data_IF_504338056676
#
_entry.id   IF_504338056676
#
_cell.length_a   1.000
_cell.length_b   1.000
_cell.length_c   1.000
_cell.angle_alpha   90.00
_cell.angle_beta   90.00
_cell.angle_gamma   90.00
#
_symmetry.space_group_name_H-M   'P 1'
#
loop_
_entity.id
_entity.type
_entity.pdbx_description
1 polymer ?
#
# COMPACT_ATOMS: atom_id res chain seq x y z
N UNK A 1 -13.31 17.76 15.73
CA UNK A 1 -13.90 16.30 14.83
C UNK A 1 -12.32 15.83 15.22
N UNK A 2 -12.90 13.99 15.65
CA UNK A 2 -11.98 13.16 16.19
C UNK A 2 -11.06 12.87 15.32
N UNK A 3 -9.75 12.82 15.04
CA UNK A 3 -8.71 12.60 14.22
C UNK A 3 -8.14 11.02 13.92
N UNK A 4 -8.54 10.68 12.80
CA UNK A 4 -8.36 9.46 12.50
C UNK A 4 -7.42 9.44 11.32
N UNK A 5 -6.35 8.68 11.84
CA UNK A 5 -5.21 8.78 10.70
C UNK A 5 -4.26 8.56 10.90
N UNK A 6 -3.02 7.99 10.15
CA UNK A 6 -1.62 7.18 10.54
C UNK A 6 -0.56 8.28 11.14
N UNK A 7 -0.82 9.47 11.35
CA UNK A 7 0.13 10.20 11.67
C UNK A 7 0.24 10.50 13.35
N UNK A 8 -0.45 10.30 14.07
CA UNK A 8 -1.04 9.68 15.31
C UNK A 8 -1.15 8.38 15.82
N UNK A 9 -0.70 7.84 16.86
CA UNK A 9 -0.67 6.59 17.83
C UNK A 9 -2.59 6.49 17.43
N UNK A 10 -2.86 5.32 17.64
CA UNK A 10 -4.26 5.21 17.87
C UNK A 10 -5.25 5.23 19.08
N UNK A 11 -4.13 5.35 20.13
CA UNK A 11 -4.62 5.62 21.63
C UNK A 11 -4.53 6.84 21.92
N UNK A 12 -4.21 7.90 20.90
CA UNK A 12 -4.11 9.16 21.82
C UNK A 12 -5.51 9.85 20.69
N UNK A 13 -5.97 10.18 22.16
CA UNK A 13 -7.73 11.03 21.66
C UNK A 13 -7.43 12.32 21.39
N UNK A 14 -7.19 12.58 19.91
CA UNK A 14 -6.75 13.37 19.03
C UNK A 14 -8.12 14.24 18.66
N UNK A 15 -8.08 15.84 18.34
CA UNK A 15 -8.87 15.94 17.33
C UNK A 15 -8.18 17.36 17.08
N UNK A 16 -9.29 17.32 15.61
CA UNK A 16 -8.75 18.27 14.53
C UNK A 16 -9.73 19.38 14.17
N UNK A 17 -8.89 20.68 13.94
CA UNK A 17 -10.07 22.04 13.87
C UNK A 17 -9.37 22.49 12.55
N UNK A 18 -10.43 22.69 11.62
CA UNK A 18 -10.05 23.56 10.34
C UNK A 18 -9.71 25.18 10.46
N UNK A 19 -8.13 25.66 10.26
CA UNK A 19 -7.85 26.88 10.38
C UNK A 19 -8.31 27.11 9.03
N UNK A 20 -9.56 28.29 9.08
CA UNK A 20 -9.72 29.15 7.90
C UNK A 20 -9.82 30.47 8.03
N UNK A 21 -8.41 31.12 7.74
CA UNK A 21 -8.07 32.35 7.68
C UNK A 21 -9.09 33.43 6.89
N UNK A 22 -10.32 33.21 6.16
CA UNK A 22 -10.70 34.25 5.06
C UNK A 22 -12.35 34.19 5.38
N UNK A 23 -12.88 32.81 5.57
CA UNK A 23 -14.42 32.95 5.12
C UNK A 23 -15.68 33.11 6.48
N UNK A 24 -14.71 32.84 7.97
CA UNK A 24 -15.63 33.05 8.87
C UNK A 24 -15.78 34.12 9.60
N UNK A 25 -14.83 35.64 9.25
CA UNK A 25 -14.94 36.53 9.15
C UNK A 25 -16.70 37.34 8.51
N UNK A 26 -16.32 36.92 7.17
CA UNK A 26 -17.32 37.87 6.67
C UNK A 26 -18.53 36.99 6.48
N UNK A 27 -18.97 36.03 6.88
CA UNK A 27 -20.38 35.49 6.99
C UNK A 27 -21.17 35.24 8.47
N UNK A 28 -21.62 36.39 8.80
CA UNK A 28 -22.12 35.95 10.40
C UNK A 28 -23.46 34.65 10.42
N UNK A 29 -22.93 34.12 11.66
CA UNK A 29 -23.98 33.06 12.11
C UNK A 29 -24.30 31.68 11.20
N UNK A 30 -23.77 31.50 10.13
CA UNK A 30 -24.02 30.13 9.51
C UNK A 30 -23.60 28.91 10.04
N UNK A 31 -24.15 27.85 10.40
CA UNK A 31 -23.72 26.53 10.77
C UNK A 31 -22.51 26.12 9.91
N UNK A 32 -21.65 25.89 10.61
CA UNK A 32 -20.46 25.23 9.85
C UNK A 32 -21.03 24.50 8.80
N UNK A 33 -20.90 24.22 7.57
CA UNK A 33 -20.84 22.68 6.46
C UNK A 33 -19.84 22.05 6.62
N UNK A 34 -20.11 20.45 7.00
CA UNK A 34 -19.10 19.47 7.31
C UNK A 34 -18.54 19.73 6.07
N UNK A 35 -18.99 19.55 4.66
CA UNK A 35 -17.38 20.14 4.02
C UNK A 35 -16.41 21.26 4.15
N UNK A 36 -16.70 22.16 4.81
CA UNK A 36 -15.63 22.32 5.17
C UNK A 36 -14.31 21.82 5.74
N UNK A 37 -14.13 20.34 6.54
CA UNK A 37 -13.19 20.46 7.16
C UNK A 37 -12.10 19.12 5.78
N UNK A 38 -13.44 19.01 4.81
CA UNK A 38 -12.58 17.98 3.23
C UNK A 38 -12.33 19.29 2.33
N UNK A 39 -11.97 20.76 2.82
CA UNK A 39 -11.80 21.70 1.95
C UNK A 39 -10.67 22.30 2.26
N UNK A 40 -10.32 22.08 3.68
CA UNK A 40 -9.41 22.84 4.48
C UNK A 40 -8.05 22.25 4.13
N UNK A 41 -7.11 23.58 3.66
CA UNK A 41 -6.12 23.51 3.55
C UNK A 41 -5.16 22.79 4.95
N UNK A 42 -5.53 23.75 5.66
CA UNK A 42 -5.07 23.20 7.40
C UNK A 42 -5.53 23.06 8.23
N UNK A 43 -5.52 22.33 9.43
CA UNK A 43 -5.55 21.22 10.35
C UNK A 43 -5.29 21.71 11.82
N UNK A 44 -6.02 23.02 12.47
CA UNK A 44 -4.63 22.37 14.04
C UNK A 44 -5.26 20.95 14.77
N UNK A 45 -4.13 20.23 15.12
CA UNK A 45 -4.27 19.32 16.35
C UNK A 45 -4.01 19.83 17.77
N UNK A 46 -5.19 19.38 18.44
CA UNK A 46 -5.22 19.45 19.71
C UNK A 46 -5.79 18.19 20.66
N UNK A 47 -5.33 18.22 22.03
CA UNK A 47 -5.79 17.26 23.08
C UNK A 47 -7.24 17.19 23.07
N UNK A 48 -7.61 16.30 23.70
CA UNK A 48 -8.86 16.49 24.38
C UNK A 48 -8.76 17.36 25.46
N UNK A 49 -7.63 17.59 26.05
CA UNK A 49 -7.83 19.03 26.75
C UNK A 49 -7.84 19.99 26.42
N UNK A 50 -7.40 20.35 25.33
CA UNK A 50 -7.96 21.69 24.13
C UNK A 50 -6.18 22.39 23.47
N UNK A 51 -5.23 21.09 24.22
CA UNK A 51 -3.79 21.86 23.96
C UNK A 51 -3.86 21.67 22.67
N UNK A 52 -3.04 22.95 22.03
CA UNK A 52 -2.86 22.74 20.64
C UNK A 52 -1.16 21.62 20.60
N UNK A 53 -1.48 20.78 19.56
CA UNK A 53 -0.56 19.52 19.78
C UNK A 53 0.30 19.62 18.14
N UNK A 54 -0.34 20.13 17.31
CA UNK A 54 0.76 20.42 15.85
C UNK A 54 -0.70 20.79 14.78
N UNK A 55 0.09 20.95 13.81
CA UNK A 55 -0.63 21.62 12.32
C UNK A 55 -0.48 20.55 11.57
N UNK A 56 -1.92 20.63 10.85
CA UNK A 56 -1.14 19.39 9.36
C UNK A 56 -1.78 20.17 8.27
N UNK A 57 -1.00 19.82 7.10
CA UNK A 57 -1.75 20.22 5.91
C UNK A 57 -1.94 19.37 4.88
N UNK A 58 -2.80 19.58 3.71
CA UNK A 58 -3.49 19.20 2.81
C UNK A 58 -2.50 19.16 1.93
N UNK A 59 -1.62 17.88 1.44
CA UNK A 59 -0.81 17.63 0.39
C UNK A 59 -1.58 17.49 -1.09
N UNK A 60 -0.44 17.81 -2.10
CA UNK A 60 -1.02 18.05 -3.41
C UNK A 60 -1.90 16.27 -4.31
N UNK A 61 -2.10 15.42 -3.11
CA UNK A 61 -2.42 13.84 -3.38
C UNK A 61 -3.81 13.94 -2.13
N UNK A 62 -4.42 15.26 -1.87
CA UNK A 62 -5.10 15.30 -0.63
C UNK A 62 -4.98 14.55 0.72
N UNK A 63 -3.75 14.28 0.56
CA UNK A 63 -3.06 13.27 2.13
C UNK A 63 -2.78 14.70 3.17
N UNK A 64 -2.84 14.40 4.64
CA UNK A 64 -2.39 15.12 5.22
C UNK A 64 -1.06 14.79 5.72
N UNK A 65 0.09 16.23 6.07
CA UNK A 65 1.20 15.97 6.41
C UNK A 65 1.33 16.75 7.43
N UNK A 66 2.21 16.54 9.21
CA UNK A 66 2.45 17.65 9.43
C UNK A 66 3.62 18.59 9.41
N UNK A 67 2.99 19.52 9.78
CA UNK A 67 3.40 20.80 9.64
C UNK A 67 5.08 21.02 10.94
N UNK A 68 6.21 21.15 10.44
CA UNK A 68 7.18 21.50 11.43
C UNK A 68 6.63 22.49 12.58
N UNK A 69 6.93 21.95 13.47
CA UNK A 69 7.07 23.28 14.87
C UNK A 69 8.26 24.44 14.76
N UNK A 70 7.77 25.96 15.13
CA UNK A 70 8.92 26.29 14.83
C UNK A 70 8.98 26.85 16.55
N UNK A 71 10.03 26.45 16.97
CA UNK A 71 10.34 27.11 18.29
C UNK A 71 11.64 28.08 18.47
N UNK A 72 11.04 29.36 19.30
CA UNK A 72 12.32 30.72 19.20
C UNK A 72 12.96 30.62 17.91
N UNK A 73 12.00 30.84 16.71
CA UNK A 73 12.65 31.09 14.80
C UNK A 73 14.02 29.97 14.66
N UNK A 74 14.06 28.89 15.12
CA UNK A 74 14.72 27.88 14.77
C UNK A 74 14.02 26.77 14.86
N UNK A 75 13.94 25.65 13.93
CA UNK A 75 13.79 24.22 13.30
C UNK A 75 14.00 23.53 14.61
N UNK A 76 13.32 23.33 15.87
CA UNK A 76 13.80 22.18 16.58
C UNK A 76 14.43 21.17 15.66
N UNK A 77 15.69 21.17 15.05
CA UNK A 77 16.26 20.31 15.08
C UNK A 77 15.86 19.07 15.98
N UNK A 78 15.42 18.18 15.44
CA UNK A 78 15.64 16.89 16.44
C UNK A 78 16.55 16.04 16.17
N UNK A 79 17.91 16.19 16.46
CA UNK A 79 19.04 16.31 16.47
C UNK A 79 19.64 14.64 16.95
N UNK A 80 18.69 14.65 18.01
CA UNK A 80 18.78 13.44 19.07
C UNK A 80 18.27 12.42 18.56
N UNK A 81 17.37 12.56 17.35
CA UNK A 81 17.10 10.87 17.06
C UNK A 81 17.48 10.60 15.43
N UNK A 82 17.79 11.72 15.01
CA UNK A 82 19.04 11.33 13.82
C UNK A 82 19.33 10.08 13.13
N UNK A 83 20.04 9.84 14.12
CA UNK A 83 20.97 8.39 13.65
C UNK A 83 20.50 7.08 13.57
N UNK A 84 19.24 7.02 13.54
CA UNK A 84 18.74 5.64 13.78
C UNK A 84 17.20 6.48 12.94
N UNK A 85 16.80 7.39 12.53
CA UNK A 85 15.64 7.25 11.07
C UNK A 85 16.51 6.26 10.11
N UNK A 86 15.14 5.70 9.72
CA UNK A 86 15.61 4.72 8.38
C UNK A 86 14.54 4.92 7.16
N UNK A 87 13.97 6.54 6.89
CA UNK A 87 13.39 7.09 6.35
C UNK A 87 12.57 8.34 6.43
N UNK A 88 11.62 8.76 6.16
CA UNK A 88 11.01 10.26 5.82
C UNK A 88 9.96 10.08 6.28
N UNK A 89 8.83 10.30 6.88
CA UNK A 89 7.68 10.57 6.58
C UNK A 89 6.67 11.50 6.13
N UNK A 90 6.46 11.70 4.72
CA UNK A 90 5.50 12.56 4.20
C UNK A 90 3.77 12.36 4.20
N UNK A 91 3.60 12.91 5.30
CA UNK A 91 2.12 12.98 5.07
C UNK A 91 1.51 11.43 5.34
N UNK A 92 0.70 10.54 5.10
CA UNK A 92 0.49 9.12 5.38
C UNK A 92 1.82 8.14 4.79
N UNK A 93 3.12 8.12 3.68
CA UNK A 93 3.84 7.75 3.33
C UNK A 93 5.13 7.42 3.82
N UNK A 94 5.29 7.04 4.28
CA UNK A 94 6.69 6.50 4.80
C UNK A 94 7.60 6.11 3.53
N UNK A 95 9.20 7.29 3.27
CA UNK A 95 9.62 6.95 2.10
C UNK A 95 11.26 6.46 2.69
N UNK A 96 11.60 4.85 2.24
CA UNK A 96 12.85 4.64 3.16
C UNK A 96 14.15 5.50 2.61
N UNK A 97 14.75 5.37 3.42
CA UNK A 97 16.57 5.71 3.09
C UNK A 97 17.17 5.29 1.21
N UNK A 98 16.69 3.85 1.74
CA UNK A 98 16.99 2.96 0.03
C UNK A 98 16.91 3.94 -1.18
N UNK A 99 15.40 4.49 -0.81
CA UNK A 99 14.61 5.02 -2.14
C UNK A 99 14.91 6.73 -2.42
N UNK A 100 15.32 7.31 -1.34
CA UNK A 100 15.55 8.03 -1.35
C UNK A 100 17.14 8.44 -1.60
N UNK A 101 18.40 7.38 -1.27
CA UNK A 101 19.41 7.63 -2.21
C UNK A 101 19.47 7.17 -3.59
N UNK A 102 18.64 6.02 -4.15
CA UNK A 102 18.48 5.77 -5.28
C UNK A 102 18.34 6.58 -6.47
N UNK A 103 17.00 7.50 -5.87
CA UNK A 103 16.72 8.78 -6.83
C UNK A 103 17.58 9.96 -6.37
N UNK A 104 18.25 10.01 -5.46
CA UNK A 104 19.25 10.84 -5.47
C UNK A 104 20.38 10.49 -6.24
N UNK A 105 20.95 9.49 -5.97
CA UNK A 105 21.66 9.21 -7.32
C UNK A 105 21.29 9.02 -8.88
N UNK A 106 20.78 9.04 -9.31
CA UNK A 106 19.76 9.16 -10.57
C UNK A 106 19.74 10.71 -10.74
N UNK A 107 19.30 11.86 -9.72
CA UNK A 107 19.21 13.06 -9.50
C UNK A 107 21.06 14.17 -10.05
N UNK A 108 21.50 13.35 -9.16
CA UNK A 108 23.09 13.97 -9.66
C UNK A 108 23.55 13.55 -10.91
N UNK A 109 22.77 12.74 -11.67
CA UNK A 109 23.43 12.58 -13.21
C UNK A 109 23.02 13.66 -14.33
N UNK A 110 21.96 14.48 -13.54
CA UNK A 110 21.11 15.00 -14.46
C UNK A 110 21.50 16.27 -13.88
N UNK A 111 22.16 16.86 -13.32
CA UNK A 111 22.42 18.02 -12.79
C UNK A 111 23.00 18.89 -14.45
N UNK A 112 22.88 20.26 -14.50
CA UNK A 112 23.55 20.76 -15.81
C UNK A 112 23.08 20.12 -17.39
N UNK A 113 22.29 19.22 -17.44
CA UNK A 113 21.90 18.64 -18.34
C UNK A 113 20.98 19.42 -19.42
N UNK A 114 20.27 20.59 -18.84
CA UNK A 114 19.19 21.42 -19.40
C UNK A 114 17.92 20.71 -19.66
N UNK A 115 17.57 19.71 -18.45
CA UNK A 115 16.35 18.64 -18.27
C UNK A 115 15.20 19.59 -17.73
N UNK A 116 13.78 19.66 -17.33
CA UNK A 116 13.26 19.88 -16.29
C UNK A 116 13.50 19.71 -14.81
N UNK A 117 14.54 18.96 -15.03
CA UNK A 117 14.69 18.34 -13.43
C UNK A 117 16.11 18.17 -13.52
N UNK A 118 17.04 18.15 -12.72
CA UNK A 118 16.25 18.79 -11.29
C UNK A 118 16.34 20.54 -11.76
N UNK A 119 15.38 20.63 -10.92
CA UNK A 119 14.76 22.11 -10.75
C UNK A 119 15.23 22.80 -9.77
N UNK A 120 15.16 24.23 -9.99
CA UNK A 120 15.56 25.20 -9.24
C UNK A 120 14.18 25.87 -8.15
N UNK A 121 14.75 25.24 -6.61
CA UNK A 121 13.61 25.42 -5.92
C UNK A 121 13.20 27.02 -5.26
N UNK A 122 12.09 27.03 -5.91
CA UNK A 122 10.69 28.46 -5.94
C UNK A 122 10.06 28.43 -4.27
N UNK A 123 9.88 27.43 -3.07
CA UNK A 123 9.41 27.37 -2.42
C UNK A 123 10.04 28.35 -1.02
N UNK A 124 9.36 28.59 0.10
CA UNK A 124 9.39 29.34 1.44
C UNK A 124 10.53 28.45 2.49
N UNK A 125 10.93 27.66 2.03
CA UNK A 125 11.68 26.66 3.02
C UNK A 125 13.03 26.44 3.57
N UNK A 126 13.71 27.35 1.80
CA UNK A 126 14.97 27.81 1.71
C UNK A 126 14.88 29.11 1.35
N UNK A 127 16.53 29.60 1.69
CA UNK A 127 16.89 30.54 1.12
C UNK A 127 16.78 30.62 -0.36
N UNK A 128 16.13 31.05 -1.42
CA UNK A 128 15.76 31.48 -2.82
C UNK A 128 17.85 31.63 -3.69
N UNK A 129 18.41 32.45 -2.68
CA UNK A 129 19.55 32.86 -3.42
C UNK A 129 20.78 31.56 -2.83
N UNK A 130 20.45 30.60 -2.34
CA UNK A 130 20.74 29.19 -1.89
C UNK A 130 21.33 28.13 -2.69
N UNK A 131 20.50 28.82 -4.11
CA UNK A 131 20.79 27.72 -5.39
C UNK A 131 20.20 26.61 -5.07
N UNK A 132 18.99 25.73 -4.06
CA UNK A 132 19.16 24.77 -3.92
C UNK A 132 18.05 24.17 -5.45
N UNK A 133 18.00 22.89 -5.14
CA UNK A 133 17.56 22.08 -6.45
C UNK A 133 16.29 21.05 -5.93
N UNK A 134 15.88 20.66 -6.15
CA UNK A 134 14.33 19.76 -6.30
C UNK A 134 14.53 18.82 -7.14
N UNK A 135 13.96 17.34 -6.91
CA UNK A 135 14.36 16.19 -7.89
C UNK A 135 13.20 15.25 -7.58
N UNK A 136 11.80 15.37 -8.20
CA UNK A 136 10.73 14.23 -7.78
C UNK A 136 11.21 12.72 -7.55
N UNK A 137 10.35 12.04 -6.43
CA UNK A 137 10.91 11.08 -6.04
C UNK A 137 10.30 10.14 -6.61
N UNK A 138 8.99 10.21 -7.13
CA UNK A 138 8.00 9.22 -8.02
C UNK A 138 7.12 9.83 -8.96
N UNK A 139 6.92 8.96 -10.05
CA UNK A 139 5.79 9.45 -10.77
C UNK A 139 4.88 8.00 -10.52
N UNK A 140 3.53 8.71 -10.27
CA UNK A 140 2.22 7.62 -9.69
C UNK A 140 3.42 6.40 -8.43
N UNK A 141 3.51 5.25 -9.17
CA UNK A 141 3.87 4.68 -8.23
C UNK A 141 5.28 3.70 -8.52
N UNK A 142 6.03 4.38 -9.60
CA UNK A 142 7.32 4.26 -10.28
C UNK A 142 8.31 5.54 -9.57
N UNK A 143 9.25 5.11 -9.67
CA UNK A 143 10.91 5.92 -9.56
C UNK A 143 10.72 6.95 -10.73
N UNK A 144 10.92 8.25 -10.39
CA UNK A 144 10.83 9.51 -11.32
C UNK A 144 12.78 9.22 -11.82
N UNK A 145 12.92 8.40 -13.27
CA UNK A 145 13.92 8.47 -14.00
C UNK A 145 14.74 9.62 -14.79
N UNK A 146 13.52 10.08 -15.45
CA UNK A 146 13.73 10.90 -16.73
C UNK A 146 13.98 12.04 -17.07
N UNK A 147 13.73 12.94 -15.88
CA UNK A 147 13.88 14.51 -15.96
C UNK A 147 13.23 15.08 -16.44
N UNK A 148 12.04 14.51 -16.91
CA UNK A 148 11.09 15.42 -17.78
C UNK A 148 9.30 14.25 -17.67
N UNK A 149 8.13 15.73 -17.55
CA UNK A 149 7.18 14.91 -17.80
C UNK A 149 6.36 14.87 -16.30
N UNK A 150 5.65 14.73 -16.32
CA UNK A 150 4.40 14.29 -14.97
C UNK A 150 4.78 14.24 -13.87
N UNK A 151 4.92 14.69 -12.80
CA UNK A 151 5.60 14.27 -11.14
C UNK A 151 4.52 13.86 -10.16
N UNK A 152 4.93 12.89 -9.38
CA UNK A 152 4.62 13.00 -7.90
C UNK A 152 4.47 13.91 -6.66
N UNK A 153 3.99 14.07 -5.96
CA UNK A 153 4.01 15.36 -4.97
C UNK A 153 5.50 15.28 -3.91
N UNK A 154 5.92 14.47 -4.18
CA UNK A 154 7.08 13.68 -3.27
C UNK A 154 8.54 14.25 -3.65
N UNK A 155 9.44 15.18 -3.03
CA UNK A 155 10.69 15.43 -3.85
C UNK A 155 12.04 15.77 -2.81
N UNK A 156 13.08 14.99 -3.42
CA UNK A 156 14.26 15.35 -2.56
C UNK A 156 14.84 16.70 -2.84
N UNK A 157 15.53 17.49 -2.20
CA UNK A 157 16.01 19.11 -1.89
C UNK A 157 17.59 18.55 -1.85
N UNK A 158 18.42 18.85 -2.95
CA UNK A 158 19.76 19.01 -3.05
C UNK A 158 20.29 20.64 -3.12
N UNK A 159 21.41 20.92 -2.43
CA UNK A 159 21.86 22.14 -2.58
C UNK A 159 22.54 22.91 -3.68
N UNK A 160 23.16 23.83 -4.11
CA UNK A 160 23.93 24.04 -5.39
C UNK A 160 25.63 23.03 -5.64
N UNK A 161 25.55 22.27 -4.80
CA UNK A 161 26.86 21.42 -4.92
C UNK A 161 26.11 19.90 -5.36
N UNK A 162 24.93 19.49 -5.23
CA UNK A 162 24.08 18.37 -5.52
C UNK A 162 24.35 17.94 -4.00
N UNK A 163 24.09 17.77 -3.28
CA UNK A 163 24.67 17.28 -2.03
C UNK A 163 23.02 17.32 -1.48
N UNK A 164 22.82 16.13 -1.01
CA UNK A 164 21.35 15.79 0.00
C UNK A 164 21.18 16.88 0.90
N UNK A 165 19.99 17.03 1.10
CA UNK A 165 19.86 18.46 2.35
C UNK A 165 18.56 17.50 2.90
N UNK A 166 17.39 17.24 2.14
CA UNK A 166 15.97 17.01 2.80
C UNK A 166 14.84 16.39 1.84
N UNK A 167 13.80 15.75 2.44
CA UNK A 167 13.12 15.07 1.69
C UNK A 167 11.82 16.31 1.96
N UNK A 168 11.04 17.00 0.57
CA UNK A 168 9.91 17.63 1.03
C UNK A 168 8.74 17.01 0.12
N UNK A 169 7.69 17.08 0.50
CA UNK A 169 6.05 17.26 -0.01
C UNK A 169 5.34 18.66 -0.45
N UNK A 170 4.89 18.91 -1.81
CA UNK A 170 4.61 19.61 -2.17
C UNK A 170 2.72 19.53 -1.41
N UNK A 171 2.75 20.78 -1.07
CA UNK A 171 1.34 20.74 -0.56
C UNK A 171 0.15 21.27 -1.87
N UNK A 172 -1.10 21.35 -1.41
CA UNK A 172 -2.44 21.95 -2.72
C UNK A 172 -1.86 22.98 -2.85
N UNK A 173 -1.21 23.77 -2.75
CA UNK A 173 -1.02 25.58 -2.48
C UNK A 173 0.22 25.75 -3.90
N UNK A 174 -0.17 26.17 -4.96
CA UNK A 174 0.73 26.37 -5.89
C UNK A 174 2.31 26.79 -5.09
N UNK A 175 2.98 26.13 -5.69
CA UNK A 175 4.51 26.30 -5.16
C UNK A 175 4.91 26.52 -3.81
N UNK A 176 4.03 26.10 -2.72
CA UNK A 176 3.73 25.61 -1.43
C UNK A 176 4.83 24.30 -1.34
N UNK A 177 5.48 24.16 -0.07
CA UNK A 177 5.96 22.73 0.06
C UNK A 177 5.99 22.47 1.43
N UNK A 178 5.99 20.90 2.77
CA UNK A 178 6.39 21.19 3.99
C UNK A 178 7.56 20.01 3.42
N UNK A 179 8.43 20.40 4.85
CA UNK A 179 9.48 19.41 5.20
C UNK A 179 8.68 17.56 5.60
N UNK A 180 9.30 16.52 5.09
CA UNK A 180 9.13 15.85 5.47
C UNK A 180 9.76 15.15 6.91
N UNK A 181 9.11 14.42 7.92
CA UNK A 181 10.04 14.55 9.34
C UNK A 181 10.38 13.16 9.07
N UNK A 182 11.71 13.13 9.52
CA UNK A 182 12.68 11.54 9.93
C UNK A 182 11.98 10.62 10.63
N UNK A 183 11.68 9.39 10.27
CA UNK A 183 10.88 8.45 11.14
C UNK A 183 11.81 7.31 11.23
N UNK A 184 11.42 6.29 12.02
CA UNK A 184 11.61 5.27 11.78
C UNK A 184 10.60 4.23 11.35
N UNK A 185 10.81 3.28 10.33
CA UNK A 185 10.04 2.42 9.92
C UNK A 185 9.34 2.04 10.93
N UNK A 186 8.48 2.20 12.09
CA UNK A 186 8.02 1.24 13.46
C UNK A 186 7.20 0.61 13.46
N UNK A 187 6.60 0.56 12.16
CA UNK A 187 5.26 -0.97 12.03
C UNK A 187 6.34 -1.76 11.75
N UNK A 188 7.81 -2.19 11.64
CA UNK A 188 8.86 -3.05 11.13
C UNK A 188 9.21 -3.74 12.64
N UNK A 189 9.23 -2.78 13.57
CA UNK A 189 10.09 -3.34 15.31
C UNK A 189 9.25 -3.91 15.95
N UNK A 190 7.18 -3.86 15.86
CA UNK A 190 6.60 -4.54 16.12
C UNK A 190 6.22 -5.76 15.79
N UNK A 191 6.90 -6.47 14.86
CA UNK A 191 7.22 -7.63 14.16
C UNK A 191 8.82 -8.40 14.70
N UNK A 192 9.76 -7.29 14.75
CA UNK A 192 11.33 -8.21 14.60
C UNK A 192 11.69 -8.52 15.92
N UNK A 193 10.99 -8.13 16.90
CA UNK A 193 11.36 -9.18 18.38
C UNK A 193 10.53 -10.39 18.61
N UNK A 194 9.47 -10.62 17.78
CA UNK A 194 8.75 -11.92 17.92
C UNK A 194 9.51 -13.17 17.44
N UNK A 195 10.67 -13.35 16.79
CA UNK A 195 11.66 -14.38 17.04
C UNK A 195 12.39 -14.33 18.07
N UNK A 196 11.97 -13.55 18.84
CA UNK A 196 13.13 -13.92 20.10
C UNK A 196 12.05 -13.77 21.53
N UNK A 197 11.15 -15.65 21.87
CA UNK A 197 11.18 -15.55 23.27
C UNK A 197 9.02 -16.09 22.98
N UNK A 198 8.77 -17.23 23.30
CA UNK A 198 7.01 -17.88 22.94
C UNK A 198 6.25 -17.12 22.62
N UNK A 199 6.41 -16.84 20.98
CA UNK A 199 5.49 -16.03 20.41
C UNK A 199 3.96 -17.49 20.99
N UNK A 200 3.18 -16.47 21.90
CA UNK A 200 1.74 -16.94 22.30
C UNK A 200 0.63 -16.48 21.00
N UNK A 201 0.81 -18.17 20.43
CA UNK A 201 -0.59 -18.05 19.03
C UNK A 201 -1.89 -16.57 18.90
N UNK A 202 -0.95 -15.69 18.07
CA UNK A 202 -1.93 -15.02 17.57
C UNK A 202 -3.19 -15.18 16.91
N UNK A 203 -4.33 -15.78 18.03
CA UNK A 203 -5.51 -16.00 17.54
C UNK A 203 -6.24 -14.74 17.14
N UNK A 204 -6.75 -14.54 15.68
CA UNK A 204 -7.58 -13.28 15.18
C UNK A 204 -9.11 -13.68 15.11
N UNK A 205 -9.84 -13.61 15.55
CA UNK A 205 -11.42 -13.14 15.55
C UNK A 205 -11.90 -12.31 15.09
N UNK A 206 -12.65 -12.82 13.81
CA UNK A 206 -13.56 -11.41 13.66
C UNK A 206 -14.71 -12.08 12.38
N UNK A 207 -14.56 -11.16 11.41
CA UNK A 207 -15.95 -11.58 10.19
C UNK A 207 -15.61 -11.05 8.51
N UNK A 208 -15.95 -12.63 7.88
CA UNK A 208 -15.52 -12.38 6.42
C UNK A 208 -16.68 -12.49 5.67
N UNK A 209 -16.31 -11.49 4.89
CA UNK A 209 -17.94 -10.80 3.94
C UNK A 209 -16.90 -11.43 2.49
N UNK A 210 -17.59 -12.44 1.42
CA UNK A 210 -16.89 -12.67 0.78
C UNK A 210 -15.10 -12.65 0.42
N UNK A 211 -14.83 -12.41 0.61
CA UNK A 211 -12.90 -11.91 0.38
C UNK A 211 -12.25 -10.88 1.19
N UNK A 212 -13.72 -10.15 2.14
CA UNK A 212 -12.89 -9.09 3.05
C UNK A 212 -12.99 -9.94 4.56
N UNK A 213 -11.65 -9.45 5.09
CA UNK A 213 -11.87 -10.00 6.64
C UNK A 213 -12.20 -8.76 7.67
N UNK A 214 -12.98 -8.68 8.67
CA UNK A 214 -13.01 -7.49 9.27
C UNK A 214 -12.72 -8.78 10.99
N UNK A 215 -10.82 -7.77 11.73
CA UNK A 215 -10.82 -8.53 12.72
C UNK A 215 -11.80 -7.59 13.57
N UNK A 216 -12.14 -8.50 14.91
CA UNK A 216 -12.79 -7.69 16.15
C UNK A 216 -12.34 -6.99 16.96
N UNK A 217 -10.95 -6.56 16.96
CA UNK A 217 -10.51 -5.24 17.16
C UNK A 217 -10.78 -3.85 16.20
N UNK A 218 -10.83 -4.03 14.70
CA UNK A 218 -11.25 -2.94 14.03
C UNK A 218 -12.67 -3.18 14.28
N UNK A 219 -13.38 -3.67 14.56
CA UNK A 219 -15.01 -3.47 14.58
C UNK A 219 -15.31 -2.92 16.32
N UNK A 220 -14.72 -3.40 16.87
CA UNK A 220 -14.61 -2.94 18.50
C UNK A 220 -14.48 -1.18 17.92
N UNK A 221 -13.20 -1.09 17.73
CA UNK A 221 -13.37 0.89 17.79
C UNK A 221 -14.49 1.14 16.36
N UNK A 222 -14.71 0.78 15.60
CA UNK A 222 -15.74 1.16 15.25
C UNK A 222 -17.55 1.07 15.71
N UNK A 223 -17.19 0.31 16.69
CA UNK A 223 -18.17 0.18 17.46
C UNK A 223 -18.54 1.17 18.86
N UNK A 224 -17.34 1.73 19.00
CA UNK A 224 -16.74 2.43 20.06
C UNK A 224 -16.63 3.93 19.73
N UNK A 225 -16.71 4.01 18.30
CA UNK A 225 -16.96 5.30 17.59
C UNK A 225 -18.54 5.74 17.19
N UNK A 226 -18.83 4.78 16.94
CA UNK A 226 -20.57 4.85 16.93
C UNK A 226 -21.28 4.90 18.01
N UNK A 227 -21.00 4.88 19.41
CA UNK A 227 -21.53 5.00 20.52
C UNK A 227 -21.53 6.31 20.85
N UNK A 228 -20.19 6.65 20.82
CA UNK A 228 -19.98 8.35 21.12
C UNK A 228 -20.49 9.17 20.22
N UNK A 229 -20.72 9.00 19.00
CA UNK A 229 -21.13 9.85 17.72
C UNK A 229 -22.41 10.05 18.12
N UNK A 230 -23.20 11.09 18.30
CA UNK A 230 -24.32 11.89 18.39
C UNK A 230 -24.49 12.75 17.10
N UNK A 231 -23.88 12.59 16.35
CA UNK A 231 -23.97 13.62 15.20
C UNK A 231 -23.32 13.39 13.93
N UNK A 232 -22.55 12.54 13.43
CA UNK A 232 -21.73 12.12 12.09
C UNK A 232 -21.52 10.50 11.68
N UNK A 233 -21.29 9.79 12.45
CA UNK A 233 -21.17 8.49 12.27
C UNK A 233 -22.76 8.00 12.66
N UNK A 234 -23.71 8.22 12.44
CA UNK A 234 -25.09 7.87 13.26
C UNK A 234 -25.21 6.52 12.57
N UNK A 235 -25.20 5.47 12.98
CA UNK A 235 -25.81 4.32 13.14
C UNK A 235 -27.36 4.39 12.12
N UNK A 236 -27.95 3.95 11.48
CA UNK A 236 -29.06 3.69 10.85
C UNK A 236 -30.14 2.79 11.83
N UNK A 237 -30.60 2.56 11.98
CA UNK A 237 -32.07 1.96 12.83
C UNK A 237 -32.65 1.21 11.51
N UNK A 238 -32.46 0.03 12.11
CA UNK A 238 -33.11 -0.87 11.00
C UNK A 238 -33.80 -2.11 11.68
N UNK A 239 -35.01 -2.59 10.91
CA UNK A 239 -36.06 -3.27 11.44
C UNK A 239 -36.41 -4.62 10.24
N UNK A 240 -36.00 -5.81 10.96
CA UNK A 240 -35.75 -6.80 10.16
C UNK A 240 -34.82 -7.41 9.41
N UNK A 241 -34.46 -8.08 8.29
CA UNK A 241 -33.41 -9.14 8.26
C UNK A 241 -32.33 -7.97 7.61
N UNK A 242 -31.11 -8.02 8.07
CA UNK A 242 -30.42 -9.32 8.89
C UNK A 242 -30.37 -9.33 10.15
N UNK A 243 -31.48 -8.38 10.98
CA UNK A 243 -31.96 -8.81 12.68
C UNK A 243 -33.12 -9.28 12.64
N UNK A 244 -33.19 -10.21 13.78
CA UNK A 244 -34.39 -10.80 14.58
C UNK A 244 -34.88 -9.67 15.23
N UNK A 245 -34.36 -8.62 15.82
CA UNK A 245 -35.06 -7.46 16.42
C UNK A 245 -34.51 -6.47 15.78
N UNK A 246 -35.46 -5.23 16.46
CA UNK A 246 -34.55 -3.66 15.86
C UNK A 246 -32.55 -3.44 15.74
N UNK A 247 -32.33 -3.04 15.30
CA UNK A 247 -30.84 -3.03 15.40
C UNK A 247 -30.43 -1.58 14.45
N UNK A 248 -28.99 -1.45 14.85
CA UNK A 248 -28.36 -0.57 14.18
C UNK A 248 -27.35 -0.71 13.09
N UNK A 249 -27.49 -0.58 11.51
CA UNK A 249 -26.49 -0.58 11.03
C UNK A 249 -25.88 0.90 10.67
N UNK A 250 -24.62 0.35 10.68
CA UNK A 250 -23.13 1.03 10.43
C UNK A 250 -21.98 0.76 9.80
N UNK A 251 -22.39 1.61 8.32
CA UNK A 251 -21.00 1.87 7.58
C UNK A 251 -19.71 1.43 7.74
N UNK A 252 -19.42 0.27 7.49
CA UNK A 252 -17.78 -0.12 7.48
C UNK A 252 -16.97 -0.08 6.47
N UNK A 253 -15.64 -0.04 6.52
CA UNK A 253 -14.80 -0.09 5.23
C UNK A 253 -13.74 -1.68 5.16
N UNK A 254 -13.21 -1.97 4.48
CA UNK A 254 -11.82 -2.85 4.07
C UNK A 254 -10.66 -2.15 4.54
N UNK A 255 -10.49 -2.61 6.08
CA UNK A 255 -8.37 -1.66 5.77
C UNK A 255 -8.79 -0.10 6.42
N UNK A 256 -9.81 0.27 7.37
CA UNK A 256 -9.42 1.40 7.93
C UNK A 256 -9.78 2.17 6.66
N UNK A 257 -10.08 1.94 5.03
CA UNK A 257 -9.49 3.19 4.33
C UNK A 257 -10.66 3.70 4.58
N UNK A 258 -10.13 5.56 4.38
CA UNK A 258 -11.07 6.90 4.65
C UNK A 258 -12.03 6.77 4.55
N UNK A 259 -13.80 7.54 4.50
CA UNK A 259 -14.30 7.68 3.65
C UNK A 259 -14.56 8.43 2.84
N UNK A 260 -15.21 8.14 1.55
CA UNK A 260 -14.99 8.78 -0.21
C UNK A 260 -16.63 9.62 -0.30
N UNK A 261 -16.56 10.24 -0.60
CA UNK A 261 -17.82 11.30 -1.76
C UNK A 261 -18.53 10.21 -2.48
N UNK A 262 -20.00 9.74 -2.86
CA UNK A 262 -20.71 9.19 -3.54
C UNK A 262 -20.52 7.86 -4.18
N UNK A 263 -20.00 7.07 -3.30
CA UNK A 263 -20.05 5.65 -3.31
C UNK A 263 -20.26 4.99 -1.72
N UNK A 264 -21.66 4.47 -1.90
CA UNK A 264 -21.99 3.44 -0.20
C UNK A 264 -21.25 2.53 0.04
N UNK A 265 -20.86 2.48 1.80
CA UNK A 265 -20.04 1.44 1.70
C UNK A 265 -20.63 0.36 1.51
N UNK A 266 -19.93 -1.10 1.01
CA UNK A 266 -20.77 -2.14 0.27
C UNK A 266 -21.16 -3.33 1.87
N UNK A 267 -20.07 -2.93 2.89
CA UNK A 267 -19.99 -3.56 4.37
C UNK A 267 -21.12 -2.78 5.05
N UNK A 268 -21.73 -2.98 6.53
CA UNK A 268 -22.23 -2.72 7.64
C UNK A 268 -21.94 -3.32 8.48
N UNK A 269 -21.39 -2.65 9.32
CA UNK A 269 -21.48 -3.00 11.07
C UNK A 269 -22.95 -3.28 11.69
N UNK A 270 -23.72 -4.64 11.92
CA UNK A 270 -24.76 -4.65 12.52
C UNK A 270 -24.51 -4.71 13.97
N UNK A 271 -25.04 -3.30 15.36
CA UNK A 271 -25.00 -3.39 16.12
C UNK A 271 -25.95 -3.66 16.90
N UNK A 272 -25.95 -4.28 18.35
CA UNK A 272 -27.64 -4.23 19.02
C UNK A 272 -27.94 -2.95 19.54
N UNK A 273 -29.79 -2.89 19.83
CA UNK A 273 -30.03 -1.56 20.98
C UNK A 273 -28.61 -0.80 21.43
N UNK A 274 -28.20 -1.92 22.53
CA UNK A 274 -27.32 -1.70 23.44
C UNK A 274 -25.70 -1.40 22.33
N UNK A 275 -25.36 -1.44 21.15
CA UNK A 275 -24.35 -0.91 20.85
C UNK A 275 -23.32 -2.36 20.55
N UNK A 276 -23.81 -3.70 21.24
CA UNK A 276 -22.75 -4.81 20.99
C UNK A 276 -22.88 -5.04 19.49
N UNK A 277 -21.61 -5.29 18.91
CA UNK A 277 -21.08 -6.25 17.51
C UNK A 277 -22.30 -7.02 17.51
N UNK A 278 -23.25 -7.24 16.78
CA UNK A 278 -24.07 -8.48 16.52
C UNK A 278 -23.43 -9.31 15.10
N UNK A 279 -22.79 -8.72 14.14
CA UNK A 279 -22.11 -9.10 12.87
C UNK A 279 -21.78 -7.95 11.98
N UNK A 280 -21.09 -8.49 10.51
CA UNK A 280 -21.08 -7.64 9.66
C UNK A 280 -22.12 -8.24 8.35
N UNK A 281 -22.62 -7.35 7.71
CA UNK A 281 -23.55 -7.95 6.19
C UNK A 281 -22.49 -6.96 5.43
N UNK A 282 -22.93 -7.86 3.87
CA UNK A 282 -22.77 -7.07 2.61
C UNK A 282 -24.14 -6.62 1.81
N UNK A 283 -24.08 -5.30 1.45
CA UNK A 283 -25.40 -5.21 0.50
C UNK A 283 -24.52 -5.39 -0.97
N UNK A 284 -25.65 -6.10 -1.55
CA UNK A 284 -25.23 -6.30 -3.18
C UNK A 284 -26.68 -5.99 -4.04
N UNK A 285 -26.90 -5.26 -4.88
CA UNK A 285 -27.98 -4.63 -5.61
C UNK A 285 -29.07 -5.50 -4.88
N UNK A 286 -29.59 -4.52 -3.85
CA UNK A 286 -30.75 -4.77 -2.66
C UNK A 286 -30.82 -5.85 -1.73
N UNK A 287 -29.89 -6.80 -2.00
CA UNK A 287 -29.92 -8.08 -1.27
C UNK A 287 -28.49 -7.61 -0.20
N UNK A 288 -29.21 -8.03 1.20
CA UNK A 288 -27.90 -7.71 2.43
C UNK A 288 -28.12 -9.66 2.45
N UNK A 289 -26.42 -9.49 2.68
CA UNK A 289 -26.03 -11.31 3.04
C UNK A 289 -25.09 -11.07 4.53
N UNK A 290 -25.75 -11.85 5.47
CA UNK A 290 -24.58 -11.78 6.82
C UNK A 290 -23.43 -12.81 6.45
N UNK A 291 -22.12 -11.79 6.88
CA UNK A 291 -21.24 -12.23 6.67
C UNK A 291 -20.60 -12.82 7.79
N UNK A 292 -19.97 -14.19 8.04
CA UNK A 292 -19.54 -15.69 7.95
C UNK A 292 -18.68 -14.85 9.69
N UNK A 293 -18.68 -15.76 10.72
CA UNK A 293 -17.56 -15.45 12.10
C UNK A 293 -16.82 -16.34 11.42
N UNK A 294 -15.36 -16.09 11.71
CA UNK A 294 -14.27 -16.35 11.36
C UNK A 294 -13.22 -16.56 12.60
N UNK A 295 -12.64 -17.55 12.88
CA UNK A 295 -11.90 -17.56 14.12
C UNK A 295 -10.13 -17.76 13.25
N UNK A 296 -9.24 -17.26 12.95
CA UNK A 296 -8.08 -17.59 12.24
C UNK A 296 -6.95 -17.96 13.23
N UNK A 297 -6.34 -19.26 13.77
CA UNK A 297 -5.88 -19.27 14.56
C UNK A 297 -4.70 -19.75 13.50
N UNK A 298 -2.96 -19.85 14.24
CA UNK A 298 -2.13 -19.98 14.06
C UNK A 298 -2.01 -21.47 13.54
N UNK A 299 -2.64 -22.48 14.69
CA UNK A 299 -2.93 -23.78 14.70
C UNK A 299 -3.82 -24.42 13.32
N UNK A 300 -4.56 -23.53 13.18
CA UNK A 300 -5.15 -23.98 11.78
C UNK A 300 -4.89 -23.11 10.54
N UNK A 301 -3.37 -23.43 10.36
CA UNK A 301 -2.87 -22.73 9.52
C UNK A 301 -2.38 -24.27 8.29
N UNK A 302 -3.57 -24.69 7.77
CA UNK A 302 -3.64 -25.89 6.80
C UNK A 302 -2.62 -24.86 5.30
N UNK A 303 -1.95 -24.11 5.59
CA UNK A 303 -1.04 -24.31 4.49
C UNK A 303 -0.22 -25.12 4.34
N UNK A 304 -0.59 -25.44 2.66
CA UNK A 304 -0.14 -26.38 2.12
C UNK A 304 1.69 -27.18 2.72
N UNK A 305 2.01 -28.02 3.49
CA UNK A 305 3.22 -28.56 3.63
C UNK A 305 3.98 -29.06 2.68
N UNK A 306 3.05 -29.44 1.37
CA UNK A 306 3.79 -29.76 0.25
C UNK A 306 4.60 -28.84 -0.55
N UNK A 307 5.59 -29.24 -1.24
CA UNK A 307 6.53 -28.37 -2.19
C UNK A 307 6.01 -29.00 -3.49
N UNK A 308 6.44 -27.48 -4.13
CA UNK A 308 5.36 -27.42 -5.80
C UNK A 308 6.80 -27.97 -6.90
N UNK A 309 6.02 -28.38 -8.10
CA UNK A 309 6.93 -28.14 -9.15
C UNK A 309 6.43 -27.37 -10.42
N UNK A 310 6.43 -26.20 -10.61
CA UNK A 310 6.20 -25.60 -11.73
C UNK A 310 7.38 -25.97 -12.80
N UNK A 311 7.09 -26.54 -13.98
CA UNK A 311 8.01 -26.89 -14.32
C UNK A 311 9.23 -27.60 -14.15
N UNK A 312 10.74 -27.31 -14.67
CA UNK A 312 11.52 -27.85 -13.99
C UNK A 312 12.45 -26.70 -12.47
N UNK A 313 11.00 -26.58 -12.35
CA UNK A 313 11.31 -25.72 -10.84
C UNK A 313 10.94 -25.87 -10.01
N UNK A 314 11.37 -26.93 -8.58
CA UNK A 314 11.14 -27.22 -6.84
C UNK A 314 11.19 -25.64 -6.71
N UNK A 315 9.71 -26.01 -5.81
CA UNK A 315 9.80 -24.45 -4.71
C UNK A 315 9.45 -25.27 -3.31
N UNK A 316 10.30 -25.08 -2.72
CA UNK A 316 10.35 -26.28 -1.24
C UNK A 316 9.00 -24.85 -0.29
N UNK A 317 8.24 -25.82 0.65
CA UNK A 317 7.36 -25.29 1.36
C UNK A 317 8.15 -24.00 2.09
N UNK A 318 9.24 -23.93 2.82
CA UNK A 318 10.04 -22.93 3.57
C UNK A 318 10.20 -21.88 2.55
N UNK A 319 10.24 -21.86 0.82
CA UNK A 319 10.23 -21.00 0.34
C UNK A 319 9.51 -20.15 -0.29
N UNK A 320 7.92 -21.08 -0.12
CA UNK A 320 6.85 -20.56 0.08
C UNK A 320 6.33 -19.85 0.94
N UNK A 321 6.20 -20.21 2.37
CA UNK A 321 6.23 -19.69 3.52
C UNK A 321 7.21 -17.95 3.59
N UNK A 322 8.50 -18.22 3.32
CA UNK A 322 9.19 -16.72 3.23
C UNK A 322 8.31 -16.16 2.47
N UNK A 323 7.92 -16.74 1.59
CA UNK A 323 7.64 -15.43 0.29
C UNK A 323 6.32 -15.03 0.77
N UNK A 324 5.47 -15.57 1.06
CA UNK A 324 3.77 -15.71 1.72
C UNK A 324 4.44 -14.80 3.05
N UNK A 325 5.53 -14.61 3.79
CA UNK A 325 5.44 -13.47 4.78
C UNK A 325 5.78 -12.31 4.00
N UNK A 326 6.53 -12.14 3.51
CA UNK A 326 6.94 -10.87 2.43
C UNK A 326 5.97 -10.38 1.75
N UNK A 327 5.21 -10.74 1.18
CA UNK A 327 4.00 -10.17 0.25
C UNK A 327 2.85 -9.96 1.41
N UNK A 328 2.58 -10.84 2.69
CA UNK A 328 1.65 -10.09 3.45
C UNK A 328 2.71 -8.65 4.31
N UNK A 329 4.06 -8.47 4.60
CA UNK A 329 4.48 -7.07 4.67
C UNK A 329 4.56 -5.72 3.38
N UNK A 330 3.97 -6.56 2.35
CA UNK A 330 3.97 -5.86 1.20
C UNK A 330 2.88 -5.13 0.87
N UNK A 331 2.04 -5.78 1.07
CA UNK A 331 0.09 -5.75 1.06
C UNK A 331 0.07 -4.28 1.83
N UNK A 332 0.58 -3.58 2.80
CA UNK A 332 0.55 -2.28 3.37
C UNK A 332 0.99 -1.53 2.76
N UNK A 333 1.93 -1.72 1.70
CA UNK A 333 2.93 -0.15 1.22
C UNK A 333 1.97 -0.38 -0.36
N UNK A 334 1.21 1.03 -0.63
CA UNK A 334 0.80 1.37 -1.26
C UNK A 334 1.36 1.41 -2.80
N UNK A 335 3.12 1.53 -2.98
CA UNK A 335 3.38 1.02 -3.60
C UNK A 335 3.88 0.09 -4.74
N UNK A 336 3.05 -0.96 -4.42
CA UNK A 336 3.52 -2.52 -5.05
C UNK A 336 2.63 -2.85 -5.75
N UNK A 337 3.13 -3.16 -6.70
CA UNK A 337 2.16 -4.32 -7.88
C UNK A 337 1.60 -5.81 -6.85
N UNK A 338 2.50 -5.44 -6.07
CA UNK A 338 2.22 -7.29 -5.06
C UNK A 338 1.92 -6.92 -3.67
N UNK A 339 1.05 -7.84 -3.12
CA UNK A 339 0.41 -8.77 -3.56
C UNK A 339 -0.70 -8.27 -3.98
N UNK A 340 -1.28 -8.95 -5.36
CA UNK A 340 -2.38 -8.48 -6.58
C UNK A 340 -3.46 -9.53 -5.60
N UNK A 341 -5.21 -8.97 -6.09
CA UNK A 341 -5.82 -9.92 -6.42
C UNK A 341 -5.80 -10.92 -7.19
N UNK A 342 -6.30 -11.78 -6.92
CA UNK A 342 -6.30 -12.95 -7.70
C UNK A 342 -8.04 -13.46 -8.27
N UNK A 343 -8.40 -13.30 -9.17
CA UNK A 343 -9.60 -13.39 -10.19
C UNK A 343 -9.63 -14.31 -11.22
N UNK A 344 -8.67 -15.19 -11.06
CA UNK A 344 -9.03 -16.11 -12.30
C UNK A 344 -9.39 -17.41 -11.50
N UNK A 345 -8.97 -19.07 -11.25
CA UNK A 345 -9.70 -19.79 -11.33
C UNK A 345 -9.89 -20.14 -9.49
N UNK A 346 -11.35 -20.93 -9.26
CA UNK A 346 -11.23 -21.02 -7.89
C UNK A 346 -10.47 -22.48 -7.34
N UNK A 347 -9.81 -22.05 -6.57
CA UNK A 347 -8.85 -22.70 -5.87
C UNK A 347 -9.81 -23.71 -4.68
N UNK A 348 -9.31 -25.48 -4.58
CA UNK A 348 -9.56 -26.17 -3.22
C UNK A 348 -9.72 -25.26 -2.29
N UNK A 349 -9.41 -24.16 -2.06
CA UNK A 349 -9.50 -23.69 -0.22
C UNK A 349 -10.31 -22.49 -0.40
N UNK A 350 -10.93 -22.40 0.00
CA UNK A 350 -12.14 -21.25 -0.53
C UNK A 350 -11.13 -19.56 -0.42
N UNK A 351 -11.56 -19.02 -1.23
CA UNK A 351 -10.80 -17.21 -1.39
C UNK A 351 -10.81 -16.28 0.25
N UNK A 352 -10.45 -15.13 -0.02
CA UNK A 352 -9.65 -14.52 -1.35
C UNK A 352 -8.36 -14.89 -1.60
N UNK A 353 -7.84 -15.05 -3.02
CA UNK A 353 -7.02 -15.51 -3.21
C UNK A 353 -5.91 -13.79 -3.26
N UNK A 354 -4.55 -13.78 -3.12
CA UNK A 354 -3.60 -12.88 -3.56
C UNK A 354 -2.44 -13.55 -4.30
N UNK A 355 -2.01 -13.20 -5.43
CA UNK A 355 -0.79 -14.17 -5.99
C UNK A 355 0.21 -12.55 -5.76
N UNK A 356 1.02 -13.41 -5.31
CA UNK A 356 2.84 -13.01 -5.35
C UNK A 356 3.70 -13.36 -6.06
N UNK A 357 4.76 -12.65 -6.26
CA UNK A 357 5.83 -13.25 -7.66
C UNK A 357 7.07 -14.20 -6.90
N UNK A 358 7.30 -15.64 -7.29
CA UNK A 358 8.22 -16.43 -6.72
C UNK A 358 9.23 -16.67 -7.90
N UNK A 359 10.07 -16.48 -7.33
CA UNK A 359 11.46 -16.82 -7.74
C UNK A 359 12.99 -17.63 -6.87
N UNK A 360 13.12 -18.40 -7.90
CA UNK A 360 14.06 -19.24 -7.05
C UNK A 360 15.29 -19.09 -7.15
N UNK A 361 15.81 -19.31 -5.81
CA UNK A 361 17.74 -18.85 -5.66
C UNK A 361 17.94 -17.51 -5.63
N UNK A 362 16.88 -16.52 -5.48
CA UNK A 362 17.64 -15.17 -4.88
C UNK A 362 16.34 -14.27 -3.78
N UNK A 363 17.26 -13.91 -3.06
CA UNK A 363 16.66 -12.76 -2.19
C UNK A 363 15.97 -11.41 -2.84
N UNK A 364 14.43 -11.30 -2.89
CA UNK A 364 13.54 -11.10 -3.67
C UNK A 364 13.65 -9.13 -4.14
N UNK A 365 14.71 -8.59 -5.03
CA UNK A 365 14.60 -8.15 -5.79
C UNK A 365 14.52 -7.48 -7.20
N UNK A 366 13.99 -8.43 -7.24
CA UNK A 366 13.15 -8.43 -9.20
C UNK A 366 12.28 -10.03 -9.43
N UNK A 367 10.87 -9.26 -9.79
CA UNK A 367 9.83 -10.36 -9.82
C UNK A 367 9.40 -11.00 -11.14
N UNK A 368 9.34 -12.71 -10.99
CA UNK A 368 8.13 -13.42 -11.70
C UNK A 368 7.00 -14.61 -10.69
N UNK A 369 6.26 -14.54 -10.99
CA UNK A 369 5.06 -15.33 -10.47
C UNK A 369 4.42 -16.79 -9.80
N UNK A 370 4.17 -17.03 -9.07
CA UNK A 370 3.74 -18.29 -8.25
C UNK A 370 2.79 -19.21 -8.75
N UNK A 371 2.16 -18.68 -10.60
CA UNK A 371 1.55 -19.28 -11.41
C UNK A 371 2.33 -19.25 -12.95
N UNK A 372 2.71 -20.42 -13.51
CA UNK A 372 3.58 -20.64 -14.33
C UNK A 372 2.93 -20.13 -15.38
N UNK A 373 3.79 -19.23 -16.38
CA UNK A 373 2.66 -18.39 -17.22
C UNK A 373 3.40 -19.64 -18.74
N UNK A 374 2.06 -20.23 -19.48
CA UNK A 374 2.47 -21.69 -20.69
C UNK A 374 2.84 -20.37 -21.41
N UNK A 375 4.01 -20.91 -22.25
CA UNK A 375 4.86 -20.20 -23.07
C UNK A 375 3.46 -19.48 -23.86
N UNK A 376 3.46 -20.50 -24.66
CA UNK A 376 2.17 -20.36 -25.87
C UNK A 376 1.25 -19.75 -25.65
N UNK A 377 0.55 -20.35 -24.67
CA UNK A 377 -1.25 -20.01 -24.49
C UNK A 377 -1.00 -18.56 -23.50
N UNK A 378 0.01 -18.28 -23.07
CA UNK A 378 -0.35 -16.65 -21.67
C UNK A 378 -0.70 -17.22 -21.02
N UNK A 379 -1.65 -18.10 -20.67
CA UNK A 379 -2.33 -18.34 -19.59
C UNK A 379 -1.68 -18.82 -17.95
N UNK A 380 -2.42 -18.70 -16.87
CA UNK A 380 -1.58 -18.87 -16.05
C UNK A 380 -1.78 -20.28 -15.37
N UNK A 381 -0.94 -21.61 -15.27
CA UNK A 381 -1.30 -22.76 -14.87
C UNK A 381 -0.81 -23.55 -13.52
N UNK A 382 -1.81 -23.87 -13.04
CA UNK A 382 -1.69 -24.47 -11.69
C UNK A 382 -0.64 -25.37 -11.36
N UNK A 383 0.40 -25.41 -10.45
CA UNK A 383 1.66 -26.38 -10.45
C UNK A 383 1.15 -27.28 -9.61
N UNK A 384 1.66 -28.67 -9.40
CA UNK A 384 1.33 -29.64 -8.93
C UNK A 384 1.73 -30.00 -7.77
N UNK A 385 1.57 -30.24 -6.58
CA UNK A 385 2.29 -31.13 -5.30
C UNK A 385 2.96 -31.74 -5.56
N UNK A 386 3.82 -32.23 -4.75
CA UNK A 386 4.60 -33.52 -4.89
C UNK A 386 3.61 -34.20 -3.70
N UNK A 387 3.14 -35.52 -4.34
CA UNK A 387 2.60 -36.53 -3.35
C UNK A 387 3.47 -37.33 -2.96
N UNK A 388 3.75 -37.38 -2.04
CA UNK A 388 5.10 -38.48 -1.24
C UNK A 388 4.57 -40.07 -1.80
N UNK A 389 5.51 -40.32 -2.74
CA UNK A 389 5.58 -41.95 -2.86
C UNK A 389 6.60 -42.39 -1.81
N UNK A 390 6.17 -42.58 -0.65
CA UNK A 390 6.10 -43.95 0.12
C UNK A 390 5.89 -45.32 -0.17
N UNK A 391 6.99 -46.13 -1.00
CA UNK A 391 6.66 -46.84 -1.65
C UNK A 391 7.57 -47.04 -2.40
N UNK A 392 8.90 -47.96 -2.14
CA UNK A 392 9.93 -48.45 -2.95
C UNK A 392 8.82 -49.18 -4.30
N UNK A 393 9.46 -49.03 -5.77
CA UNK A 393 8.82 -49.53 -7.09
C UNK A 393 9.59 -49.08 -8.33
N UNK A 394 10.85 -49.67 -8.78
CA UNK A 394 11.19 -49.74 -9.94
C UNK A 394 10.16 -49.26 -11.37
N UNK A 395 10.41 -47.83 -11.49
CA UNK A 395 9.47 -47.99 -12.93
C UNK A 395 10.16 -48.20 -13.82
N UNK A 396 10.22 -49.20 -14.76
CA UNK A 396 10.78 -49.63 -16.14
C UNK A 396 10.68 -48.77 -16.79
N UNK A 397 11.41 -48.18 -17.30
CA UNK A 397 12.05 -47.58 -19.12
C UNK A 397 11.31 -48.58 -19.71
N UNK A 398 10.26 -48.08 -20.74
CA UNK A 398 9.74 -48.58 -22.07
C UNK A 398 9.84 -47.82 -22.94
N UNK A 399 11.02 -48.25 -23.81
CA UNK A 399 11.33 -47.71 -25.34
C UNK A 399 10.30 -47.69 -26.26
N UNK A 400 9.64 -46.79 -26.43
CA UNK A 400 9.05 -46.64 -27.78
C UNK A 400 10.45 -46.26 -28.72
N UNK A 401 10.27 -47.39 -29.34
CA UNK A 401 11.23 -46.94 -30.17
C UNK A 401 10.97 -46.63 -31.75
N UNK A 402 11.22 -45.64 -32.72
CA UNK A 402 10.72 -45.40 -33.73
C UNK A 402 10.56 -46.07 -35.31
N UNK A 403 9.34 -45.65 -35.81
CA UNK A 403 9.12 -45.90 -37.48
C UNK A 403 8.25 -45.32 -38.12
N UNK A 404 8.67 -44.37 -39.15
CA UNK A 404 9.68 -44.76 -40.23
C UNK A 404 9.97 -43.87 -41.05
N UNK A 405 11.17 -43.90 -41.86
CA UNK A 405 11.62 -43.22 -42.63
C UNK A 405 10.48 -43.01 -44.07
N UNK A 406 11.25 -41.79 -44.54
CA UNK A 406 10.81 -42.00 -46.17
C UNK A 406 11.46 -40.83 -47.00
N UNK A 407 12.37 -40.66 -47.51
CA UNK A 407 12.85 -39.94 -47.95
C UNK A 407 12.99 -39.97 -49.59
N UNK A 408 13.11 -39.50 -50.23
CA UNK A 408 13.40 -38.18 -51.07
C UNK A 408 13.16 -37.76 -52.18
N UNK A 409 12.59 -36.61 -52.79
CA UNK A 409 12.75 -36.47 -54.33
C UNK A 409 13.34 -34.78 -54.37
N UNK A 410 14.61 -34.77 -55.23
CA UNK A 410 15.52 -33.88 -55.72
C UNK A 410 14.79 -32.59 -56.30
N UNK A 411 15.28 -31.03 -56.02
CA UNK A 411 15.27 -30.67 -57.05
C UNK A 411 16.61 -29.41 -57.21
N UNK A 412 17.55 -29.77 -58.33
CA UNK A 412 18.46 -28.52 -58.09
C UNK A 412 18.56 -27.01 -58.65
N UNK A 413 19.66 -26.23 -57.76
CA UNK A 413 19.86 -25.29 -58.25
C UNK A 413 19.74 -24.38 -59.70
N UNK A 414 19.47 -23.40 -60.18
CA UNK A 414 20.72 -22.09 -60.37
C UNK A 414 20.71 -20.61 -59.76
N UNK A 415 21.98 -20.47 -59.37
CA UNK A 415 22.46 -19.06 -59.59
C UNK A 415 22.41 -17.81 -60.33
N UNK A 416 23.13 -16.96 -59.94
CA UNK A 416 22.87 -15.39 -60.11
C UNK A 416 22.93 -14.95 -58.90
N UNK A 417 24.51 -14.23 -58.92
CA UNK A 417 25.46 -12.83 -59.08
C UNK A 417 24.84 -11.22 -58.69
N UNK A 418 26.08 -11.08 -58.32
CA UNK A 418 26.47 -9.48 -58.42
C UNK A 418 25.99 -8.16 -58.24
N UNK A 419 26.12 -7.11 -57.73
CA UNK A 419 26.64 -6.50 -57.49
C UNK A 419 26.60 -5.45 -56.23
N UNK A 420 27.75 -4.64 -56.04
CA UNK A 420 29.18 -3.25 -55.96
C UNK A 420 27.98 -1.98 -56.08
N UNK A 421 29.03 -1.46 -55.19
CA UNK A 421 29.39 -0.15 -55.06
C UNK A 421 28.37 1.11 -54.20
N UNK A 422 28.43 1.86 -53.62
CA UNK A 422 28.10 3.28 -53.49
C UNK A 422 28.39 4.12 -52.27
N UNK A 423 29.41 4.22 -52.32
CA UNK A 423 29.95 5.63 -51.40
C UNK A 423 29.05 7.01 -51.13
N UNK A 424 28.98 7.73 -50.03
CA UNK A 424 28.85 8.69 -49.90
C UNK A 424 27.98 9.35 -49.77
N UNK A 425 27.45 10.37 -48.52
CA UNK A 425 27.50 12.16 -48.07
C UNK A 425 27.75 11.82 -46.66
#
# INVERSE_FOLDING_TARGET
MSYSGPLYSQTMNLYTWPLHYERLIKKGKNKLKEGMWEKAVYQLVFSEHGEAIDILVRIANSDLAKCWRIENSQPIDQFYEMDQSTGYQCGQKFIPNEDIFYIFDIAKTFIGKGRDFPAPYTGHLYNPEGGFLIWPIYRGRAFYKYGTGPTGPYYIVMDSFGRFQDVIVKTMKQQSFVRCIRARNDLSSLYSDADSSTAEQTVFSGFTCNHVFFSDNYLETAQKLAALSKKNLNPKMHYGYPCDSPCFLLPVRPHGTPYRPGRGTQYLLVLGLDYKIMGVVMMNLNMIKKCERKTIGDGDSNHDKNAYHCGDTLFTNDELLATAKVACLKKKSYDIIYPQHYDGEIFDVEGPYQIYPLKKGKNFKTVVGALTKELDTQQLVKCSPIIGLSGGSQLKYQNINPLGNTNPKDNTHPIGNTHSMGNTY
#
